data_IF_736657280814
#
_entry.id   IF_736657280814
#
_cell.length_a   1.000
_cell.length_b   1.000
_cell.length_c   1.000
_cell.angle_alpha   90.00
_cell.angle_beta   90.00
_cell.angle_gamma   90.00
#
_symmetry.space_group_name_H-M   'P 1'
#
loop_
_entity.id
_entity.type
_entity.pdbx_description
1 polymer ?
#
# COMPACT_ATOMS: atom_id res chain seq x y z
N UNK A 1 -13.45 -24.46 -49.15
CA UNK A 1 -13.05 -24.30 -47.56
C UNK A 1 -14.90 -24.37 -46.94
N UNK A 2 -15.26 -25.52 -46.23
CA UNK A 2 -16.45 -25.48 -45.34
C UNK A 2 -17.71 -24.72 -45.62
N UNK A 3 -19.09 -24.95 -44.77
CA UNK A 3 -19.39 -26.15 -43.39
C UNK A 3 -20.96 -26.76 -44.34
N UNK A 4 -21.23 -28.23 -44.24
CA UNK A 4 -21.92 -28.53 -43.43
C UNK A 4 -21.84 -29.96 -42.69
N UNK A 5 -22.38 -29.68 -41.10
CA UNK A 5 -23.04 -30.97 -40.79
C UNK A 5 -23.75 -30.80 -39.78
N UNK A 6 -24.91 -31.35 -39.44
CA UNK A 6 -26.17 -31.37 -38.33
C UNK A 6 -26.00 -31.62 -37.17
N UNK A 7 -26.03 -31.21 -35.95
CA UNK A 7 -26.57 -31.38 -35.12
C UNK A 7 -26.51 -31.25 -33.53
N UNK A 8 -26.82 -31.02 -32.45
CA UNK A 8 -28.61 -31.74 -32.55
C UNK A 8 -29.41 -29.93 -31.38
N UNK A 9 -30.50 -30.23 -31.54
CA UNK A 9 -31.02 -29.51 -30.44
C UNK A 9 -31.20 -29.71 -29.18
N UNK A 10 -30.90 -29.28 -28.20
CA UNK A 10 -31.10 -29.53 -26.36
C UNK A 10 -31.74 -28.38 -26.27
N UNK A 11 -32.89 -28.88 -25.29
CA UNK A 11 -34.16 -27.89 -24.33
C UNK A 11 -33.89 -27.38 -23.71
N UNK A 12 -35.00 -26.58 -23.86
CA UNK A 12 -35.09 -25.29 -22.54
C UNK A 12 -35.66 -25.97 -21.77
N UNK A 13 -35.37 -26.05 -20.24
CA UNK A 13 -35.93 -26.26 -19.40
C UNK A 13 -35.35 -26.85 -18.15
N UNK A 14 -34.75 -26.15 -16.65
CA UNK A 14 -33.99 -26.81 -15.64
C UNK A 14 -33.17 -25.69 -15.00
N UNK A 15 -33.93 -24.56 -14.43
CA UNK A 15 -33.75 -25.01 -12.60
C UNK A 15 -32.26 -24.00 -11.97
N UNK A 16 -32.96 -23.06 -11.45
CA UNK A 16 -32.48 -22.82 -10.10
C UNK A 16 -31.25 -22.97 -9.38
N UNK A 17 -29.76 -22.53 -10.06
CA UNK A 17 -28.47 -23.10 -9.01
C UNK A 17 -27.91 -21.64 -8.94
N UNK A 18 -28.47 -20.28 -8.29
CA UNK A 18 -27.89 -19.68 -7.60
C UNK A 18 -27.48 -18.73 -6.34
N UNK A 19 -26.66 -19.94 -5.64
CA UNK A 19 -26.42 -18.98 -3.92
C UNK A 19 -25.35 -20.05 -3.67
N UNK A 20 -23.96 -19.88 -4.54
CA UNK A 20 -22.88 -19.98 -3.79
C UNK A 20 -22.31 -18.80 -3.51
N UNK A 21 -22.22 -18.41 -2.05
CA UNK A 21 -21.43 -17.35 -1.56
C UNK A 21 -20.29 -17.98 -1.04
N UNK A 22 -19.45 -17.85 -2.19
CA UNK A 22 -17.98 -18.55 -1.77
C UNK A 22 -17.26 -17.05 -1.86
N UNK A 23 -16.95 -16.32 -0.64
CA UNK A 23 -15.83 -15.58 -0.14
C UNK A 23 -15.00 -14.70 -0.94
N UNK A 24 -15.02 -13.74 -1.94
CA UNK A 24 -14.13 -13.07 -1.47
C UNK A 24 -13.92 -12.12 -0.34
N UNK A 25 -13.47 -12.77 0.67
CA UNK A 25 -12.74 -11.92 1.78
C UNK A 25 -11.71 -10.90 0.91
N UNK A 26 -11.92 -9.47 1.65
CA UNK A 26 -11.36 -8.96 1.22
C UNK A 26 -9.63 -8.74 1.15
N UNK A 27 -9.14 -10.05 0.26
CA UNK A 27 -8.34 -9.86 -0.30
C UNK A 27 -7.68 -8.27 -1.08
N UNK A 28 -6.65 -7.68 -0.82
CA UNK A 28 -6.64 -6.65 -2.05
C UNK A 28 -6.27 -7.27 -3.44
N UNK A 29 -7.29 -6.94 -3.85
CA UNK A 29 -7.35 -7.24 -5.86
C UNK A 29 -6.04 -6.51 -6.53
N UNK A 30 -5.31 -7.95 -6.71
CA UNK A 30 -4.00 -7.53 -7.66
C UNK A 30 -3.67 -6.24 -8.39
N UNK A 31 -3.91 -5.08 -8.40
CA UNK A 31 -4.32 -3.79 -9.15
C UNK A 31 -2.89 -3.22 -9.36
N UNK A 32 -2.26 -3.32 -10.88
CA UNK A 32 -0.77 -2.47 -10.89
C UNK A 32 -1.42 -1.06 -10.54
N UNK A 33 -0.19 -0.68 -10.03
CA UNK A 33 -0.18 0.58 -9.86
C UNK A 33 0.20 1.65 -10.85
N UNK A 34 -0.44 1.78 -11.81
CA UNK A 34 -0.16 2.13 -13.10
C UNK A 34 0.71 3.94 -13.07
N UNK A 35 0.05 5.13 -11.75
CA UNK A 35 0.17 6.29 -11.62
C UNK A 35 1.01 6.08 -9.85
N UNK A 36 2.17 6.54 -9.98
CA UNK A 36 2.69 6.58 -8.76
C UNK A 36 2.20 7.67 -7.47
N UNK A 37 2.24 7.13 -6.72
CA UNK A 37 1.00 7.56 -5.13
C UNK A 37 1.66 8.92 -4.98
N UNK A 38 0.92 9.95 -5.17
CA UNK A 38 1.62 11.59 -4.88
C UNK A 38 2.04 11.39 -3.87
N UNK A 39 1.24 10.86 -2.47
CA UNK A 39 1.18 11.20 -0.97
C UNK A 39 2.53 10.19 -0.67
N UNK A 40 3.16 9.24 -1.23
CA UNK A 40 4.03 8.16 -0.62
C UNK A 40 5.35 9.13 -1.50
N UNK A 41 5.37 10.31 -2.06
CA UNK A 41 6.47 10.84 -2.65
C UNK A 41 7.43 11.28 -1.53
N UNK A 42 9.06 10.83 -1.27
CA UNK A 42 9.85 12.06 -0.66
C UNK A 42 9.42 13.11 -0.60
N UNK A 43 9.70 13.67 0.35
CA UNK A 43 9.09 15.06 1.12
C UNK A 43 10.48 16.15 1.75
N UNK A 44 11.48 16.44 1.09
CA UNK A 44 12.48 16.99 1.55
C UNK A 44 12.19 17.95 2.91
N UNK A 45 11.03 18.51 2.85
CA UNK A 45 10.87 19.28 4.14
C UNK A 45 10.44 18.51 5.40
N UNK A 46 9.43 17.15 5.28
CA UNK A 46 9.19 16.14 6.24
C UNK A 46 10.48 15.29 6.63
N UNK A 47 11.07 15.48 5.38
CA UNK A 47 12.83 14.44 6.00
C UNK A 47 13.83 15.56 7.32
N UNK A 48 13.73 16.72 6.50
CA UNK A 48 14.35 18.08 7.09
C UNK A 48 13.79 17.83 8.66
N UNK A 49 12.36 18.17 9.29
CA UNK A 49 11.85 18.00 10.38
C UNK A 49 12.17 17.28 10.78
N UNK A 50 12.12 15.52 10.52
CA UNK A 50 12.07 14.84 11.06
C UNK A 50 13.36 14.75 11.60
N UNK A 51 14.66 14.84 10.47
CA UNK A 51 16.19 14.97 11.13
C UNK A 51 16.15 15.75 12.66
N UNK A 52 15.97 17.33 12.46
CA UNK A 52 16.09 18.03 13.61
C UNK A 52 15.15 17.74 14.80
N UNK A 53 14.04 17.17 14.63
CA UNK A 53 13.52 16.96 15.77
C UNK A 53 14.29 15.60 16.54
N UNK A 54 14.75 14.27 15.56
CA UNK A 54 15.15 13.33 16.49
C UNK A 54 16.46 13.90 16.76
N UNK A 55 17.43 14.71 15.95
CA UNK A 55 18.37 14.85 16.63
C UNK A 55 18.58 15.81 18.15
N UNK A 56 17.92 16.63 17.93
CA UNK A 56 17.31 17.18 19.01
C UNK A 56 16.67 16.74 20.27
N UNK A 57 16.29 15.70 20.50
CA UNK A 57 15.57 14.54 21.71
C UNK A 57 16.85 14.21 22.05
N UNK A 58 17.37 13.33 21.02
CA UNK A 58 18.52 12.45 21.64
C UNK A 58 19.91 12.82 21.53
N UNK A 59 20.06 13.32 21.00
CA UNK A 59 21.11 14.57 21.74
C UNK A 59 21.49 15.35 22.74
N UNK A 60 20.02 16.12 22.84
CA UNK A 60 20.00 16.80 23.76
C UNK A 60 20.75 16.76 25.11
N UNK A 61 21.18 15.66 25.99
CA UNK A 61 22.24 15.11 27.39
C UNK A 61 22.97 14.55 26.64
N UNK A 62 23.67 14.11 25.50
CA UNK A 62 24.49 13.14 24.69
C UNK A 62 25.80 14.03 25.02
N UNK A 63 26.83 13.08 25.72
CA UNK A 63 28.15 14.02 25.64
C UNK A 63 29.13 12.74 24.79
N UNK A 64 30.15 13.51 23.80
CA UNK A 64 30.60 12.60 23.15
C UNK A 64 31.80 11.59 24.03
N UNK A 65 31.58 10.60 23.28
CA UNK A 65 32.28 9.34 23.71
C UNK A 65 32.82 8.59 22.65
N UNK A 66 33.90 8.47 22.23
CA UNK A 66 34.34 7.98 21.45
C UNK A 66 34.43 6.21 20.92
N UNK A 67 33.87 5.83 22.27
CA UNK A 67 33.52 3.81 22.07
C UNK A 67 31.91 3.85 21.85
N UNK A 68 31.27 5.11 22.47
CA UNK A 68 29.52 4.86 21.93
C UNK A 68 28.75 5.78 20.60
N UNK A 69 29.47 6.61 20.36
CA UNK A 69 29.34 7.30 19.15
C UNK A 69 28.92 6.78 18.06
N UNK A 70 29.59 5.45 17.67
CA UNK A 70 29.43 4.51 16.73
C UNK A 70 28.17 4.37 16.86
N UNK A 71 28.05 3.69 17.96
CA UNK A 71 26.51 3.10 18.10
C UNK A 71 25.36 3.83 18.27
N UNK A 72 25.88 5.37 18.83
CA UNK A 72 24.65 6.46 19.15
C UNK A 72 24.40 6.98 17.37
N UNK A 73 25.16 6.99 16.59
CA UNK A 73 25.27 7.38 15.16
C UNK A 73 24.46 6.21 14.14
N UNK A 74 24.71 4.63 15.01
CA UNK A 74 24.26 3.77 13.89
C UNK A 74 22.00 4.24 14.31
N UNK A 75 21.89 4.02 15.71
CA UNK A 75 20.99 4.11 16.18
C UNK A 75 20.33 5.14 15.71
N UNK A 76 20.47 6.55 15.31
CA UNK A 76 19.66 7.70 15.28
C UNK A 76 19.67 7.52 13.57
N UNK A 77 20.31 6.95 12.80
CA UNK A 77 20.05 6.57 11.45
C UNK A 77 18.89 5.53 11.22
N UNK A 78 18.70 4.36 11.78
CA UNK A 78 18.09 3.52 12.26
C UNK A 78 16.99 4.05 12.94
N UNK A 79 16.33 4.72 13.61
CA UNK A 79 15.12 5.27 14.30
C UNK A 79 14.97 6.30 13.09
N UNK A 80 15.58 7.39 12.52
CA UNK A 80 15.09 8.28 11.36
C UNK A 80 14.50 7.28 10.04
N UNK A 81 15.45 6.31 9.60
CA UNK A 81 14.59 5.85 8.62
C UNK A 81 13.17 5.21 8.91
N UNK A 82 13.35 4.44 10.07
CA UNK A 82 12.15 3.82 10.63
C UNK A 82 10.83 4.73 10.93
N UNK A 83 11.16 5.97 11.08
CA UNK A 83 9.98 7.30 11.33
C UNK A 83 9.70 6.92 10.17
N UNK A 84 10.06 7.75 8.92
CA UNK A 84 9.96 8.48 7.71
C UNK A 84 9.66 6.81 7.02
N UNK A 85 9.86 5.80 6.91
CA UNK A 85 9.20 4.43 6.92
C UNK A 85 7.71 4.36 7.13
N UNK A 86 7.46 5.05 8.51
CA UNK A 86 6.23 4.94 9.32
C UNK A 86 5.40 5.91 8.49
N UNK A 87 5.95 6.84 8.14
CA UNK A 87 5.19 8.31 8.22
C UNK A 87 4.89 7.96 6.00
N UNK A 88 5.18 7.40 5.82
CA UNK A 88 5.22 6.82 4.35
C UNK A 88 3.65 6.13 4.51
N UNK A 89 4.36 4.70 5.05
CA UNK A 89 3.27 3.62 5.09
C UNK A 89 1.67 4.55 5.73
N UNK A 90 1.61 5.42 7.07
CA UNK A 90 0.72 5.82 7.29
C UNK A 90 -0.10 6.82 6.40
N UNK A 91 1.15 7.68 5.71
CA UNK A 91 -0.10 8.07 4.24
C UNK A 91 -0.28 7.05 3.13
N UNK A 92 -0.59 5.85 3.11
CA UNK A 92 -1.17 5.23 2.43
C UNK A 92 -2.29 4.89 2.72
N UNK A 93 -2.34 4.68 4.07
CA UNK A 93 -3.20 3.80 4.60
C UNK A 93 -4.90 4.47 4.16
N UNK A 94 -4.46 6.04 4.00
CA UNK A 94 -6.03 6.86 3.79
C UNK A 94 -6.88 6.69 2.47
N UNK A 95 -6.75 6.11 1.90
CA UNK A 95 -6.90 6.54 0.02
C UNK A 95 -7.79 5.85 -0.50
N UNK A 96 -7.89 4.36 0.31
CA UNK A 96 -8.50 3.46 -0.73
C UNK A 96 -9.88 3.80 -0.54
N UNK A 97 -10.61 4.72 -0.46
CA UNK A 97 -12.03 4.81 -0.25
C UNK A 97 -12.28 5.79 -1.54
N UNK A 98 -12.09 5.66 -2.83
CA UNK A 98 -13.20 6.35 -4.05
C UNK A 98 -12.33 6.26 -5.37
N UNK A 99 -13.22 5.51 -5.87
CA UNK A 99 -13.47 5.77 -7.39
C UNK A 99 -14.73 4.11 -7.97
N UNK A 100 -15.58 4.20 -6.92
CA UNK A 100 -16.77 3.40 -8.17
C UNK A 100 -17.03 3.94 -8.70
N UNK A 101 -17.31 3.76 -10.04
CA UNK A 101 -17.79 4.19 -11.30
C UNK A 101 -19.09 3.80 -11.00
N UNK A 102 -20.22 4.85 -10.10
CA UNK A 102 -21.67 4.54 -10.22
C UNK A 102 -22.07 4.80 -12.09
N UNK A 103 -22.24 3.20 -12.49
CA UNK A 103 -22.89 2.81 -13.64
C UNK A 103 -24.35 3.63 -12.88
N UNK A 104 -25.51 4.41 -13.59
CA UNK A 104 -26.56 5.31 -13.87
C UNK A 104 -27.65 4.04 -14.75
N UNK A 105 -28.42 4.18 -13.88
CA UNK A 105 -29.59 2.69 -14.90
C UNK A 105 -30.49 3.59 -15.64
#
# INVERSE_FOLDING_TARGET
MAASTRGPSLSVGGTEGLFDADRNSGEPENTYILRPIFQQRFRPSVVKDCIHAVLKEELANAEYSPEEMPHLTKHLSELIKDKLKAWLLGVSGTQTLTITPMMSS
#
